data_IF_043976444657
#
_entry.id   IF_043976444657
#
_cell.length_a   1.000
_cell.length_b   1.000
_cell.length_c   1.000
_cell.angle_alpha   90.00
_cell.angle_beta   90.00
_cell.angle_gamma   90.00
#
_symmetry.space_group_name_H-M   'P 1'
#
loop_
_entity.id
_entity.type
_entity.pdbx_description
1 polymer ?
#
# COMPACT_ATOMS: atom_id res chain seq x y z
N UNK A 1 -19.17 37.04 16.69
CA UNK A 1 -17.31 37.29 16.41
C UNK A 1 -16.95 35.89 16.36
N UNK A 2 -16.98 34.95 17.75
CA UNK A 2 -16.84 33.62 17.46
C UNK A 2 -17.11 32.86 16.27
N UNK A 3 -18.47 32.58 16.13
CA UNK A 3 -18.94 31.70 15.66
C UNK A 3 -18.44 32.26 13.89
N UNK A 4 -18.30 33.30 13.46
CA UNK A 4 -18.20 33.71 12.19
C UNK A 4 -16.44 33.35 11.84
N UNK A 5 -15.95 33.45 12.92
CA UNK A 5 -14.29 32.68 12.90
C UNK A 5 -14.34 31.24 12.95
N UNK A 6 -15.28 30.47 13.53
CA UNK A 6 -15.44 29.09 13.40
C UNK A 6 -15.87 28.68 11.90
N UNK A 7 -16.75 29.43 11.50
CA UNK A 7 -16.87 29.17 9.73
C UNK A 7 -16.52 29.02 8.90
N UNK A 8 -15.58 30.30 9.06
CA UNK A 8 -14.67 30.42 8.47
C UNK A 8 -13.04 29.62 8.46
N UNK A 9 -12.86 29.11 9.79
CA UNK A 9 -12.01 28.12 9.65
C UNK A 9 -12.19 27.12 8.95
N UNK A 10 -13.93 26.53 9.71
CA UNK A 10 -14.29 25.17 8.78
C UNK A 10 -14.23 25.36 7.30
N UNK A 11 -14.31 26.52 6.58
CA UNK A 11 -14.18 26.94 5.22
C UNK A 11 -12.75 26.60 4.83
N UNK A 12 -12.34 26.86 5.29
CA UNK A 12 -10.65 27.35 4.95
C UNK A 12 -9.90 25.65 4.97
N UNK A 13 -10.69 25.11 6.31
CA UNK A 13 -10.39 23.59 6.00
C UNK A 13 -10.55 22.75 4.67
N UNK A 14 -12.18 23.00 4.60
CA UNK A 14 -12.70 22.44 3.31
C UNK A 14 -11.72 22.59 1.92
N UNK A 15 -11.51 23.48 2.11
CA UNK A 15 -10.68 24.12 0.61
C UNK A 15 -9.10 23.58 0.45
N UNK A 16 -8.56 23.45 1.44
CA UNK A 16 -7.47 23.04 1.92
C UNK A 16 -7.49 21.32 1.51
N UNK A 17 -8.81 20.76 2.31
CA UNK A 17 -8.91 19.56 1.71
C UNK A 17 -9.48 18.78 0.65
N UNK A 18 -10.44 19.24 0.04
CA UNK A 18 -11.12 18.99 -1.27
C UNK A 18 -10.40 20.24 -2.44
N UNK A 19 -10.66 21.18 -2.07
CA UNK A 19 -10.05 21.97 -3.12
C UNK A 19 -10.76 23.45 -3.24
N UNK A 20 -10.65 24.29 -4.14
CA UNK A 20 -11.73 25.56 -4.52
C UNK A 20 -12.91 25.11 -5.20
N UNK A 21 -13.43 24.18 -5.52
CA UNK A 21 -14.92 24.10 -6.27
C UNK A 21 -15.70 23.99 -5.10
N UNK A 22 -16.76 25.06 -4.70
CA UNK A 22 -18.01 24.85 -4.09
C UNK A 22 -18.82 23.86 -3.91
N UNK A 23 -18.97 23.55 -5.53
CA UNK A 23 -19.85 23.00 -5.79
C UNK A 23 -19.12 21.36 -5.60
N UNK A 24 -17.74 20.69 -5.93
CA UNK A 24 -17.41 19.75 -6.06
C UNK A 24 -17.28 19.53 -3.80
N UNK A 25 -17.10 20.36 -3.33
CA UNK A 25 -17.48 20.48 -1.67
C UNK A 25 -18.68 20.19 -0.95
N UNK A 26 -19.50 20.61 -1.93
CA UNK A 26 -21.08 21.13 -2.06
C UNK A 26 -21.44 18.99 -2.15
N UNK A 27 -20.77 18.63 -3.16
CA UNK A 27 -21.36 17.45 -3.99
C UNK A 27 -20.67 16.46 -2.64
N UNK A 28 -19.78 16.74 -2.32
CA UNK A 28 -19.22 15.34 -0.88
C UNK A 28 -19.73 15.69 0.33
N UNK A 29 -20.13 16.89 0.66
CA UNK A 29 -21.53 16.57 2.25
C UNK A 29 -22.59 15.90 1.88
N UNK A 30 -22.76 15.41 0.62
CA UNK A 30 -24.41 14.92 1.03
C UNK A 30 -23.80 13.16 0.68
N UNK A 31 -24.26 12.87 1.86
CA UNK A 31 -24.10 11.07 2.33
C UNK A 31 -24.77 9.99 1.42
N UNK A 32 -25.73 10.86 0.84
CA UNK A 32 -27.10 9.95 -0.26
C UNK A 32 -26.28 10.10 -2.16
N UNK A 33 -25.25 10.34 -2.09
CA UNK A 33 -24.83 10.95 -3.34
C UNK A 33 -25.85 12.28 -4.15
N UNK A 34 -25.60 11.85 -5.20
CA UNK A 34 -26.20 12.87 -6.17
C UNK A 34 -25.58 14.42 -6.78
N UNK A 35 -26.33 15.10 -7.53
CA UNK A 35 -26.04 16.31 -8.01
C UNK A 35 -26.89 17.53 -7.23
N UNK A 36 -26.19 18.37 -6.83
CA UNK A 36 -26.84 19.96 -5.94
C UNK A 36 -28.09 20.27 -6.82
N UNK A 37 -29.21 20.42 -6.26
CA UNK A 37 -30.77 20.63 -7.05
C UNK A 37 -30.18 21.82 -7.91
N UNK A 38 -29.87 22.61 -7.36
CA UNK A 38 -29.51 24.40 -8.17
C UNK A 38 -28.34 24.38 -9.28
N UNK A 39 -28.14 23.30 -9.86
CA UNK A 39 -27.14 23.23 -10.78
C UNK A 39 -27.31 22.61 -12.25
N UNK A 40 -27.16 23.65 -13.16
CA UNK A 40 -27.39 23.29 -14.59
C UNK A 40 -26.81 22.53 -15.13
N UNK A 41 -26.77 21.80 -16.55
CA UNK A 41 -25.57 20.92 -16.91
C UNK A 41 -24.19 21.82 -17.43
N UNK A 42 -24.71 22.85 -18.06
CA UNK A 42 -23.55 23.82 -18.42
C UNK A 42 -22.80 24.14 -17.35
N UNK A 43 -23.53 24.39 -16.27
CA UNK A 43 -22.74 24.97 -15.12
C UNK A 43 -21.71 23.57 -14.34
N UNK A 44 -22.56 22.53 -14.51
CA UNK A 44 -21.71 21.45 -14.18
C UNK A 44 -20.45 20.88 -14.58
N UNK A 45 -20.76 21.16 -16.42
CA UNK A 45 -20.00 20.70 -17.51
C UNK A 45 -18.21 22.02 -16.88
N UNK A 46 -18.82 23.09 -16.78
CA UNK A 46 -17.73 24.00 -16.46
C UNK A 46 -16.77 24.24 -15.13
N UNK A 47 -17.58 23.85 -14.23
CA UNK A 47 -17.15 22.99 -12.88
C UNK A 47 -16.77 21.60 -12.82
N UNK A 48 -16.69 20.62 -13.53
CA UNK A 48 -15.98 19.28 -14.18
C UNK A 48 -14.50 19.45 -14.72
N UNK A 49 -14.57 20.89 -15.96
CA UNK A 49 -13.63 21.08 -16.50
C UNK A 49 -12.21 22.10 -15.51
N UNK A 50 -13.06 22.53 -14.69
CA UNK A 50 -12.22 23.24 -13.48
C UNK A 50 -11.70 21.85 -12.63
N UNK A 51 -12.29 21.13 -12.23
CA UNK A 51 -11.90 20.24 -11.16
C UNK A 51 -10.96 19.64 -11.63
N UNK A 52 -10.65 18.95 -13.06
CA UNK A 52 -9.71 17.76 -12.99
C UNK A 52 -8.60 19.32 -14.48
N UNK A 53 -8.45 20.28 -13.47
CA UNK A 53 -7.30 21.29 -14.25
C UNK A 53 -6.03 20.65 -13.34
N UNK A 54 -5.11 21.12 -14.13
CA UNK A 54 -3.70 20.72 -13.76
C UNK A 54 -3.58 21.38 -12.40
N UNK A 55 -3.99 22.56 -11.99
CA UNK A 55 -3.88 22.82 -10.78
C UNK A 55 -4.58 23.25 -9.93
N UNK A 56 -5.42 21.81 -9.74
CA UNK A 56 -6.66 21.92 -8.82
C UNK A 56 -6.13 21.53 -7.24
N UNK A 57 -5.08 20.57 -7.73
CA UNK A 57 -4.48 19.60 -6.70
C UNK A 57 -3.41 21.04 -5.67
N UNK A 58 -3.29 21.64 -6.53
CA UNK A 58 -1.95 23.02 -5.88
C UNK A 58 -2.32 22.93 -4.38
N UNK A 59 -1.39 22.77 -3.83
CA UNK A 59 -1.62 23.45 -2.25
C UNK A 59 -3.00 22.88 -1.18
N UNK A 60 -3.55 21.61 -1.89
CA UNK A 60 -4.38 20.67 -1.56
C UNK A 60 -3.85 19.91 -0.58
N UNK A 61 -4.65 18.62 -0.04
CA UNK A 61 -4.49 17.61 1.31
C UNK A 61 -4.52 16.39 0.07
N UNK A 62 -5.06 16.59 -1.59
CA UNK A 62 -4.55 15.50 -2.15
C UNK A 62 -3.53 14.88 -2.42
N UNK A 63 -3.80 13.46 -2.50
CA UNK A 63 -2.12 12.98 -2.69
C UNK A 63 -1.42 12.91 -1.41
N UNK A 64 -1.81 13.53 -0.79
CA UNK A 64 -1.05 13.41 0.74
C UNK A 64 -1.24 12.49 1.37
N UNK A 65 -3.02 12.81 2.04
CA UNK A 65 -3.75 12.20 3.00
C UNK A 65 -4.84 12.21 2.13
N UNK A 66 -5.64 12.73 1.02
CA UNK A 66 -6.73 12.18 0.52
C UNK A 66 -6.75 11.57 -1.00
N UNK A 67 -7.76 10.92 -1.26
CA UNK A 67 -7.46 10.24 -2.14
C UNK A 67 -6.05 9.00 -2.42
N UNK A 68 -5.66 8.68 -3.38
CA UNK A 68 -4.05 8.09 -3.94
C UNK A 68 -3.20 8.60 -3.16
N UNK A 69 -2.43 8.04 -2.10
CA UNK A 69 -1.09 8.37 -1.47
C UNK A 69 -0.43 8.51 -2.78
N UNK A 70 0.50 9.67 -2.82
CA UNK A 70 1.16 9.65 -3.79
C UNK A 70 2.62 9.40 -3.37
N UNK A 71 3.68 9.09 -4.04
CA UNK A 71 5.03 9.08 -3.79
C UNK A 71 5.52 7.53 -3.53
N UNK A 72 4.82 6.71 -3.80
CA UNK A 72 5.61 5.33 -4.15
C UNK A 72 5.09 4.38 -5.18
N UNK A 73 6.10 3.49 -5.28
CA UNK A 73 5.12 2.98 -6.59
C UNK A 73 4.25 1.47 -6.35
N UNK A 74 4.17 1.46 -4.91
CA UNK A 74 3.26 0.41 -4.61
C UNK A 74 2.15 1.38 -3.60
N UNK A 75 1.57 2.23 -4.09
CA UNK A 75 0.62 3.01 -3.48
C UNK A 75 -0.72 2.58 -2.91
N UNK A 76 -0.82 1.18 -3.59
CA UNK A 76 -2.08 0.82 -3.46
C UNK A 76 -2.11 0.07 -1.97
N UNK A 77 -1.05 -0.67 -1.55
CA UNK A 77 -0.99 -1.02 -0.31
C UNK A 77 -1.02 0.22 0.47
N UNK A 78 -0.05 1.14 0.14
CA UNK A 78 0.33 2.37 0.77
C UNK A 78 -1.45 3.23 1.63
N UNK A 79 -1.76 3.50 0.61
CA UNK A 79 -3.44 3.99 0.53
C UNK A 79 -4.19 2.89 1.48
N UNK A 80 -4.00 1.71 0.96
CA UNK A 80 -4.88 0.84 2.08
C UNK A 80 -4.13 1.01 3.11
N UNK A 81 -2.98 0.55 3.52
CA UNK A 81 -2.89 0.64 5.03
C UNK A 81 -3.16 2.02 5.62
N UNK A 82 -3.04 3.56 4.89
CA UNK A 82 -3.44 4.58 5.57
C UNK A 82 -4.97 4.57 5.99
N UNK A 83 -5.98 4.01 5.22
CA UNK A 83 -7.43 3.96 5.41
C UNK A 83 -7.94 2.76 6.70
N UNK A 84 -6.66 1.71 6.61
CA UNK A 84 -6.90 0.83 7.68
C UNK A 84 -6.60 2.12 9.13
N UNK A 85 -5.35 2.45 9.31
CA UNK A 85 -4.93 3.74 10.34
C UNK A 85 -5.77 4.34 10.71
N UNK A 86 -7.04 4.55 9.86
CA UNK A 86 -8.08 5.88 10.04
C UNK A 86 -9.47 4.69 10.84
N UNK A 87 -9.40 3.68 10.67
CA UNK A 87 -10.22 2.23 11.27
C UNK A 87 -10.63 1.83 10.40
N UNK A 88 -11.00 2.24 8.78
CA UNK A 88 -11.67 1.04 7.90
C UNK A 88 -11.42 -0.01 8.01
N UNK A 89 -12.39 -0.99 7.90
CA UNK A 89 -12.10 -2.63 7.57
C UNK A 89 -12.38 -2.74 5.72
N UNK A 90 -11.69 -3.24 5.33
CA UNK A 90 -11.55 -3.86 4.01
C UNK A 90 -12.72 -5.64 4.28
N UNK A 91 -13.46 -5.74 3.21
CA UNK A 91 -14.00 -7.08 2.94
C UNK A 91 -13.33 -7.86 1.99
N UNK A 92 -13.11 -9.31 1.92
CA UNK A 92 -12.23 -10.30 0.98
C UNK A 92 -13.64 -10.98 0.54
N UNK A 93 -14.13 -11.17 -0.35
CA UNK A 93 -14.98 -11.98 -0.81
C UNK A 93 -14.96 -12.68 -1.74
N UNK A 94 -15.03 -14.27 -1.84
CA UNK A 94 -14.64 -15.42 -2.61
C UNK A 94 -15.95 -16.24 -3.74
N UNK A 95 -16.44 -15.24 -4.84
CA UNK A 95 -17.91 -15.41 -5.57
C UNK A 95 -17.11 -17.54 -6.17
N UNK A 96 -18.51 -18.14 -5.64
CA UNK A 96 -18.52 -19.33 -6.50
C UNK A 96 -17.53 -19.29 -7.90
N UNK A 97 -17.88 -17.94 -8.55
CA UNK A 97 -17.31 -18.23 -9.89
C UNK A 97 -16.25 -16.78 -9.86
N UNK A 98 -15.18 -17.03 -10.74
CA UNK A 98 -14.45 -15.76 -10.63
C UNK A 98 -14.98 -14.82 -11.23
N UNK A 99 -15.28 -13.44 -10.08
CA UNK A 99 -16.19 -12.17 -10.55
C UNK A 99 -14.67 -11.40 -11.67
N UNK A 100 -13.87 -11.49 -11.43
CA UNK A 100 -12.67 -10.48 -12.22
C UNK A 100 -11.90 -11.59 -13.01
N UNK A 101 -11.64 -11.64 -14.33
CA UNK A 101 -10.57 -12.51 -15.20
C UNK A 101 -9.97 -11.55 -15.43
N UNK A 102 -8.21 -11.21 -15.62
CA UNK A 102 -7.42 -10.74 -16.21
C UNK A 102 -6.08 -11.56 -16.75
N UNK A 103 -5.42 -11.19 -17.67
CA UNK A 103 -4.79 -11.82 -18.91
C UNK A 103 -3.24 -11.55 -17.97
N UNK A 104 -2.07 -12.74 -17.52
CA UNK A 104 -1.64 -12.99 -17.14
C UNK A 104 -0.28 -12.81 -18.27
N UNK A 105 0.96 -12.24 -17.33
CA UNK A 105 2.31 -12.23 -17.91
C UNK A 105 2.33 -13.66 -18.71
N UNK A 106 3.12 -13.93 -19.69
CA UNK A 106 3.39 -15.55 -20.41
C UNK A 106 5.03 -15.15 -20.68
N UNK A 107 5.71 -14.21 -20.54
CA UNK A 107 7.14 -13.76 -20.54
C UNK A 107 7.48 -13.99 -19.14
N UNK A 108 8.52 -14.42 -19.28
CA UNK A 108 9.49 -14.64 -17.98
C UNK A 108 9.88 -12.89 -17.64
N UNK A 109 10.33 -12.12 -18.55
CA UNK A 109 10.77 -11.06 -18.42
C UNK A 109 10.08 -10.44 -17.81
N UNK A 110 8.38 -9.94 -18.55
CA UNK A 110 8.02 -9.20 -17.58
C UNK A 110 7.43 -9.66 -16.44
N UNK A 111 7.54 -11.18 -15.92
CA UNK A 111 7.01 -11.33 -14.45
C UNK A 111 8.08 -11.73 -13.86
N UNK A 112 9.25 -11.08 -14.51
CA UNK A 112 10.92 -10.79 -13.28
C UNK A 112 10.59 -8.76 -13.33
N UNK A 113 10.31 -8.36 -13.78
CA UNK A 113 9.89 -6.67 -13.68
C UNK A 113 8.40 -6.28 -13.07
N UNK A 114 7.70 -7.39 -12.99
CA UNK A 114 6.79 -6.84 -12.09
C UNK A 114 6.87 -7.39 -10.97
N UNK A 115 7.28 -8.10 -10.25
CA UNK A 115 8.49 -8.63 -9.09
C UNK A 115 9.44 -7.82 -8.40
N UNK A 116 10.43 -7.52 -9.33
CA UNK A 116 10.99 -6.16 -9.03
C UNK A 116 10.40 -4.94 -8.86
N UNK A 117 9.60 -4.69 -9.41
CA UNK A 117 8.60 -3.42 -9.23
C UNK A 117 7.78 -3.38 -7.73
N UNK A 118 7.05 -4.52 -7.28
CA UNK A 118 6.70 -4.91 -6.38
C UNK A 118 7.86 -4.69 -4.61
N UNK A 119 9.14 -5.36 -5.05
CA UNK A 119 9.88 -5.46 -4.11
C UNK A 119 10.91 -4.14 -3.93
N UNK A 120 11.12 -3.07 -4.88
CA UNK A 120 11.18 -1.77 -5.02
C UNK A 120 10.19 -1.03 -3.87
N UNK A 121 9.03 -0.99 -4.71
CA UNK A 121 7.83 -0.26 -3.52
C UNK A 121 7.68 -0.66 -2.14
N UNK A 122 7.97 -2.22 -2.01
CA UNK A 122 8.27 -2.62 -0.39
C UNK A 122 9.06 -1.73 0.36
N UNK A 123 10.14 -1.70 -0.46
CA UNK A 123 11.34 -1.53 0.36
C UNK A 123 11.19 0.01 0.20
N UNK A 124 10.50 0.41 -0.62
CA UNK A 124 10.45 2.34 -0.67
C UNK A 124 9.90 2.79 0.20
N UNK A 125 8.38 2.09 0.94
CA UNK A 125 7.41 2.15 1.91
C UNK A 125 8.10 1.89 2.87
N UNK A 126 9.38 0.93 3.56
CA UNK A 126 9.93 0.72 4.28
C UNK A 126 10.52 1.64 5.25
N UNK A 127 11.37 2.44 4.18
CA UNK A 127 12.03 3.64 4.29
C UNK A 127 11.61 4.92 4.28
N UNK A 128 9.89 4.50 4.28
CA UNK A 128 9.47 5.89 4.08
C UNK A 128 8.98 6.52 5.46
N UNK A 129 8.51 7.75 5.51
CA UNK A 129 7.61 8.18 6.62
C UNK A 129 5.98 6.98 7.12
N UNK A 130 6.13 6.69 6.16
CA UNK A 130 4.62 6.07 6.03
C UNK A 130 5.06 4.49 6.81
N UNK A 131 5.69 4.04 6.90
CA UNK A 131 6.21 2.46 7.14
C UNK A 131 5.10 2.06 8.59
N UNK A 132 4.54 0.87 8.64
CA UNK A 132 3.85 0.08 9.54
C UNK A 132 4.36 0.04 10.95
N UNK A 133 5.66 0.36 11.15
CA UNK A 133 6.94 -0.17 12.30
C UNK A 133 6.51 0.90 13.39
N UNK A 134 6.90 2.51 12.53
CA UNK A 134 6.26 3.60 13.12
C UNK A 134 4.82 4.23 13.31
N UNK A 135 4.52 4.39 11.83
CA UNK A 135 3.24 5.44 12.00
C UNK A 135 2.29 4.81 12.07
N UNK A 136 1.18 5.34 12.21
CA UNK A 136 -0.59 5.03 12.88
C UNK A 136 0.01 4.35 14.19
N UNK A 137 0.31 4.21 15.01
CA UNK A 137 0.35 4.29 16.48
C UNK A 137 -0.41 5.42 17.45
N UNK A 138 -0.95 6.64 16.54
CA UNK A 138 -1.49 7.77 17.55
C UNK A 138 -3.04 7.64 17.25
N UNK A 139 -3.73 6.86 16.96
CA UNK A 139 -4.74 6.79 16.44
C UNK A 139 -5.38 5.12 17.15
N UNK A 140 -4.56 4.36 17.45
CA UNK A 140 -4.63 2.92 17.89
C UNK A 140 -5.94 2.28 17.28
N UNK A 141 -6.28 2.32 16.29
CA UNK A 141 -7.46 1.67 15.69
C UNK A 141 -6.95 0.89 14.74
N UNK A 142 -5.98 0.26 13.98
CA UNK A 142 -5.22 -0.82 13.95
C UNK A 142 -4.59 -1.95 14.59
N UNK A 143 -5.54 -3.21 14.31
CA UNK A 143 -5.32 -4.28 14.92
C UNK A 143 -3.88 -4.71 15.03
N UNK A 144 -3.30 -5.09 16.40
CA UNK A 144 -1.73 -5.39 16.44
C UNK A 144 -1.46 -6.64 15.06
N UNK A 145 -2.60 -7.66 14.88
CA UNK A 145 -2.09 -8.92 13.94
C UNK A 145 -2.27 -8.35 12.46
N UNK A 146 -3.39 -7.14 12.52
CA UNK A 146 -3.16 -6.21 11.29
C UNK A 146 -2.09 -5.89 10.84
N UNK A 147 -1.42 -4.52 11.63
CA UNK A 147 0.22 -4.45 11.93
C UNK A 147 0.76 -5.35 11.42
N UNK A 148 0.98 -6.16 12.26
CA UNK A 148 2.09 -7.61 12.01
C UNK A 148 2.44 -7.90 9.95
N UNK A 149 0.79 -8.32 9.92
CA UNK A 149 0.71 -8.11 8.17
C UNK A 149 1.29 -7.28 7.29
N UNK A 150 1.08 -6.11 7.90
CA UNK A 150 1.91 -4.69 6.89
C UNK A 150 3.09 -5.22 7.29
N UNK A 151 3.79 -4.91 8.34
CA UNK A 151 4.65 -5.18 8.43
C UNK A 151 5.80 -6.49 7.90
N UNK A 152 5.07 -7.34 8.01
CA UNK A 152 5.30 -8.39 6.62
C UNK A 152 5.81 -8.64 5.51
N UNK A 153 4.53 -7.86 4.93
CA UNK A 153 4.25 -6.93 3.36
C UNK A 153 5.27 -6.18 2.89
N UNK A 154 6.12 -5.65 4.00
CA UNK A 154 6.68 -4.19 4.31
C UNK A 154 8.39 -5.10 3.55
N UNK A 155 8.64 -6.08 4.80
CA UNK A 155 9.77 -6.41 4.91
C UNK A 155 10.29 -7.71 4.01
N UNK A 156 9.41 -8.15 3.31
CA UNK A 156 9.64 -9.75 2.72
C UNK A 156 10.86 -9.43 1.51
N UNK A 157 11.11 -8.18 0.77
CA UNK A 157 12.45 -8.89 0.24
C UNK A 157 13.76 -8.68 0.92
N UNK A 158 13.75 -8.05 2.16
CA UNK A 158 14.94 -8.54 2.91
C UNK A 158 15.18 -9.98 3.03
N UNK A 159 14.26 -10.54 3.16
CA UNK A 159 14.27 -12.51 2.90
C UNK A 159 15.45 -12.90 2.13
N UNK A 160 15.52 -12.25 0.91
CA UNK A 160 16.71 -12.41 -0.01
C UNK A 160 17.89 -12.49 0.58
N UNK A 161 18.04 -11.58 1.05
CA UNK A 161 19.92 -11.30 1.68
C UNK A 161 20.07 -12.46 2.57
N UNK A 162 19.55 -13.10 3.40
CA UNK A 162 20.35 -13.98 4.44
C UNK A 162 19.58 -15.09 3.57
N UNK A 163 18.87 -15.37 2.43
CA UNK A 163 18.77 -16.37 1.89
C UNK A 163 19.74 -16.48 0.43
N UNK A 164 20.16 -15.74 -0.06
CA UNK A 164 21.53 -15.94 -0.85
C UNK A 164 22.56 -16.01 -0.18
N UNK A 165 22.91 -15.86 1.09
CA UNK A 165 23.98 -16.08 1.48
C UNK A 165 24.11 -17.43 2.33
N UNK A 166 22.77 -18.22 2.75
CA UNK A 166 22.39 -19.14 2.79
C UNK A 166 22.69 -20.18 1.94
N UNK A 167 22.45 -19.81 0.57
CA UNK A 167 22.50 -20.62 -0.68
C UNK A 167 23.95 -20.60 -1.06
N UNK A 168 24.85 -19.67 -0.62
CA UNK A 168 26.11 -19.77 -1.43
C UNK A 168 26.53 -20.35 -0.39
N UNK A 169 26.60 -20.43 0.97
CA UNK A 169 26.97 -21.00 2.03
C UNK A 169 27.84 -22.28 1.81
N UNK A 170 26.99 -23.16 1.34
CA UNK A 170 27.71 -24.89 0.87
C UNK A 170 28.48 -24.82 0.09
N UNK A 171 28.27 -23.91 -0.93
CA UNK A 171 29.66 -23.63 -2.12
C UNK A 171 30.70 -23.04 -1.63
N UNK A 172 30.81 -22.01 -0.64
CA UNK A 172 32.17 -21.75 0.36
C UNK A 172 33.18 -22.51 0.96
N UNK A 173 31.82 -23.56 1.60
CA UNK A 173 32.08 -24.56 2.03
C UNK A 173 33.31 -25.85 1.67
N UNK A 174 32.61 -26.16 0.94
CA UNK A 174 33.03 -26.82 -0.41
C UNK A 174 34.36 -26.69 -0.98
N UNK A 175 34.59 -25.70 -1.43
CA UNK A 175 35.78 -24.70 -1.81
C UNK A 175 36.88 -24.84 -1.23
N UNK A 176 36.80 -24.60 0.13
CA UNK A 176 37.40 -23.92 1.34
C UNK A 176 38.27 -24.62 2.25
N UNK A 177 37.40 -26.31 2.10
CA UNK A 177 37.74 -27.66 2.85
C UNK A 177 37.42 -26.69 4.33
N UNK A 178 36.71 -25.53 4.85
CA UNK A 178 36.51 -25.43 5.63
C UNK A 178 35.01 -25.10 6.10
N UNK A 179 34.83 -26.13 7.00
CA UNK A 179 33.34 -26.10 7.29
C UNK A 179 33.25 -25.16 8.59
N UNK A 180 32.05 -24.21 8.51
CA UNK A 180 31.52 -23.26 9.69
C UNK A 180 31.08 -23.94 10.44
N UNK A 181 30.65 -25.28 10.53
CA UNK A 181 30.05 -26.01 11.27
C UNK A 181 30.05 -28.07 11.68
N UNK A 182 30.20 -28.22 12.74
CA UNK A 182 30.45 -29.74 12.44
C UNK A 182 29.61 -30.42 11.70
N UNK A 183 30.28 -31.32 10.65
CA UNK A 183 29.62 -31.79 9.55
C UNK A 183 28.53 -32.88 10.15
N UNK A 184 28.24 -33.27 11.32
CA UNK A 184 27.17 -34.06 11.83
C UNK A 184 25.52 -32.92 11.44
N UNK A 185 26.32 -31.45 11.99
CA UNK A 185 24.59 -30.62 11.96
C UNK A 185 24.59 -30.16 10.60
N UNK A 186 25.26 -29.73 9.92
CA UNK A 186 25.15 -29.87 8.51
C UNK A 186 24.41 -30.80 7.48
N UNK A 187 24.47 -32.36 8.06
CA UNK A 187 23.83 -33.43 6.93
C UNK A 187 22.42 -33.30 7.86
N UNK A 188 22.53 -32.86 9.06
CA UNK A 188 21.03 -33.37 9.37
C UNK A 188 20.22 -32.12 9.22
N UNK A 189 20.83 -30.82 8.96
CA UNK A 189 19.78 -29.65 8.24
C UNK A 189 19.74 -29.84 6.77
N UNK A 190 20.45 -30.50 5.84
CA UNK A 190 20.03 -30.72 4.28
C UNK A 190 19.20 -31.75 4.48
N UNK A 191 18.84 -32.84 5.08
CA UNK A 191 18.15 -33.88 5.67
C UNK A 191 17.24 -33.47 5.62
N UNK A 192 16.81 -32.59 6.98
CA UNK A 192 15.46 -31.87 7.46
C UNK A 192 14.88 -30.82 6.62
N UNK A 193 15.75 -30.25 5.79
CA UNK A 193 15.20 -29.17 4.23
C UNK A 193 14.42 -30.31 3.47
N UNK A 194 15.07 -31.58 2.67
CA UNK A 194 15.01 -32.08 1.97
C UNK A 194 13.34 -32.74 2.06
N UNK A 195 13.38 -33.47 3.37
CA UNK A 195 12.29 -33.43 4.09
C UNK A 195 10.87 -32.33 4.64
N UNK A 196 11.48 -31.30 4.32
CA UNK A 196 10.10 -30.12 4.49
C UNK A 196 10.12 -30.13 3.16
N UNK A 197 10.36 -30.03 2.23
CA UNK A 197 10.08 -29.80 0.64
C UNK A 197 9.42 -30.78 0.21
N UNK A 198 9.70 -32.17 0.40
CA UNK A 198 8.37 -32.97 0.23
C UNK A 198 7.06 -33.16 1.10
N UNK A 199 7.27 -32.36 2.43
CA UNK A 199 5.69 -32.32 2.78
C UNK A 199 5.20 -31.53 2.66
N UNK A 200 5.86 -29.86 1.95
CA UNK A 200 4.77 -28.96 1.04
C UNK A 200 4.48 -29.34 -0.19
N UNK A 201 5.24 -30.26 -0.65
CA UNK A 201 4.51 -31.15 -2.11
C UNK A 201 3.72 -32.06 -2.12
N UNK A 202 3.41 -32.70 -1.03
CA UNK A 202 2.10 -33.43 -1.20
C UNK A 202 1.27 -32.94 -0.81
#
# INVERSE_FOLDING_TARGET
>A
MDDDKELLMSHMNFEKKFGQSAIFVTSTLMEQGGVPPSSSPAALLKEAIHVISCGYEDKTDWGSELGWIYGSITEDILTGFKMHCRGWRSIYCMPKRPAFKGSAPINLSDRLNQVLRWALGSVEIFFSHHSPIWYGYKEGKLKWLERFAYVNTTVYPFTSLPLLAYCTLPAICLLTDKFIMPLQVFSSLLCSSQSLQRVFLS
#
